data_IF_541387214126
#
_entry.id   IF_541387214126
#
_cell.length_a   1.000
_cell.length_b   1.000
_cell.length_c   1.000
_cell.angle_alpha   90.00
_cell.angle_beta   90.00
_cell.angle_gamma   90.00
#
_symmetry.space_group_name_H-M   'P 1'
#
loop_
_entity.id
_entity.type
_entity.pdbx_description
1 polymer ?
#
# COMPACT_ATOMS: atom_id res chain seq x y z
N UNK A 1 -2.88 0.83 -16.46
CA UNK A 1 -3.51 2.05 -16.20
C UNK A 1 -3.73 3.15 -16.88
N UNK A 2 -2.33 4.04 -16.90
CA UNK A 2 -2.12 5.44 -17.26
C UNK A 2 -2.16 5.00 -18.97
N UNK A 3 -1.20 4.40 -19.18
CA UNK A 3 -1.08 4.26 -20.48
C UNK A 3 -2.11 3.48 -21.54
N UNK A 4 -3.36 3.55 -20.35
CA UNK A 4 -4.28 2.43 -21.44
C UNK A 4 -4.36 1.31 -21.88
N UNK A 5 -3.24 0.70 -21.36
CA UNK A 5 -2.88 -0.70 -21.93
C UNK A 5 -3.58 -1.84 -20.47
N UNK A 6 -3.45 -2.94 -21.11
CA UNK A 6 -4.67 -4.35 -19.97
C UNK A 6 -3.63 -4.51 -18.90
N UNK A 7 -4.00 -4.71 -17.81
CA UNK A 7 -3.38 -5.17 -16.60
C UNK A 7 -4.01 -6.59 -16.50
N UNK A 8 -2.82 -7.10 -16.07
CA UNK A 8 -2.57 -8.70 -15.79
C UNK A 8 -2.56 -8.80 -14.22
N UNK A 9 -3.62 -9.63 -13.60
CA UNK A 9 -3.72 -10.04 -12.20
C UNK A 9 -3.33 -11.75 -12.06
N UNK A 10 -2.25 -12.09 -11.47
CA UNK A 10 -2.27 -13.20 -11.17
C UNK A 10 -2.85 -13.69 -10.34
N UNK A 11 -3.39 -15.06 -10.45
CA UNK A 11 -4.47 -15.84 -9.52
C UNK A 11 -5.77 -15.18 -9.83
N UNK A 12 -6.44 -15.40 -8.45
CA UNK A 12 -7.64 -14.82 -9.05
C UNK A 12 -7.83 -13.38 -8.07
N UNK A 13 -6.73 -12.74 -7.50
CA UNK A 13 -6.58 -11.18 -7.50
C UNK A 13 -6.99 -11.02 -5.72
N UNK A 14 -7.18 -12.33 -4.99
CA UNK A 14 -7.35 -12.56 -3.52
C UNK A 14 -6.40 -12.32 -2.70
N UNK A 15 -5.45 -12.43 -2.84
CA UNK A 15 -4.09 -12.27 -2.41
C UNK A 15 -4.27 -11.00 -1.68
N UNK A 16 -3.76 -10.84 -0.27
CA UNK A 16 -4.00 -9.44 0.50
C UNK A 16 -2.22 -9.25 0.95
N UNK A 17 -2.29 -7.22 0.86
CA UNK A 17 -1.26 -7.22 1.82
C UNK A 17 -1.68 -5.54 2.42
N UNK A 18 -0.74 -5.18 3.01
CA UNK A 18 -0.77 -4.13 4.13
C UNK A 18 0.37 -3.24 3.17
N UNK A 19 -1.14 -2.30 3.02
CA UNK A 19 -0.53 -1.01 2.10
C UNK A 19 -0.19 0.08 3.32
N UNK A 20 1.23 0.85 2.90
CA UNK A 20 1.64 1.93 3.82
C UNK A 20 2.04 3.01 2.96
N UNK A 21 1.82 4.17 2.83
CA UNK A 21 2.00 5.47 1.93
C UNK A 21 3.57 6.20 2.57
N UNK A 22 4.42 6.19 1.61
CA UNK A 22 5.98 6.53 1.78
C UNK A 22 6.15 7.57 2.78
N UNK A 23 4.98 8.77 3.22
CA UNK A 23 5.30 9.97 4.34
C UNK A 23 4.93 9.19 5.49
N UNK A 24 4.49 8.30 5.94
CA UNK A 24 3.90 7.59 7.11
C UNK A 24 5.19 6.21 7.38
N UNK A 25 6.23 5.44 6.46
CA UNK A 25 7.20 5.05 6.82
C UNK A 25 8.08 6.11 7.17
N UNK A 26 8.60 7.68 6.12
CA UNK A 26 9.82 8.22 6.37
C UNK A 26 9.36 8.86 7.85
N UNK A 27 8.20 9.31 8.53
CA UNK A 27 7.59 9.78 9.74
C UNK A 27 7.66 8.75 11.25
N UNK A 28 7.62 7.48 10.35
CA UNK A 28 8.32 6.64 11.40
C UNK A 28 9.50 6.00 11.91
N UNK A 29 10.40 6.47 10.62
CA UNK A 29 12.30 6.57 10.68
C UNK A 29 12.12 7.52 11.78
N UNK A 30 11.95 8.56 11.36
CA UNK A 30 12.39 9.95 11.64
C UNK A 30 11.90 10.07 13.53
N UNK A 31 10.94 8.73 14.12
CA UNK A 31 10.55 9.48 14.94
C UNK A 31 11.39 7.73 15.72
N UNK A 32 11.73 7.31 15.34
CA UNK A 32 12.39 5.99 15.82
C UNK A 32 14.15 6.72 15.98
N UNK A 33 14.85 7.66 15.18
CA UNK A 33 15.85 8.31 14.86
C UNK A 33 15.63 9.34 16.64
N UNK A 34 14.51 10.00 16.97
CA UNK A 34 14.57 10.83 17.66
C UNK A 34 14.02 10.30 19.43
N UNK A 35 14.02 9.00 19.39
CA UNK A 35 13.10 8.33 20.25
C UNK A 35 13.94 7.65 20.88
N UNK A 36 14.70 7.62 22.27
CA UNK A 36 15.02 6.94 23.16
C UNK A 36 14.24 5.87 23.27
N UNK A 37 13.97 4.73 22.13
CA UNK A 37 13.71 3.43 22.69
C UNK A 37 14.66 2.09 22.81
N UNK A 38 13.82 1.58 23.28
CA UNK A 38 15.11 -0.12 23.07
C UNK A 38 15.23 -0.08 21.80
N UNK A 39 16.72 -0.98 21.25
CA UNK A 39 17.11 -1.03 20.44
C UNK A 39 15.87 -2.62 19.86
N UNK A 40 14.49 -2.42 19.43
CA UNK A 40 13.98 -3.16 18.67
C UNK A 40 13.42 -2.78 17.27
N UNK A 41 12.64 -3.69 17.05
CA UNK A 41 12.01 -3.84 15.57
C UNK A 41 10.90 -3.40 15.37
N UNK A 42 10.13 -2.76 14.58
CA UNK A 42 8.72 -2.29 14.84
C UNK A 42 7.66 -2.31 13.86
N UNK A 43 6.89 -2.66 13.57
CA UNK A 43 6.19 -3.07 12.36
C UNK A 43 5.08 -1.83 11.90
N UNK A 44 5.52 -1.24 10.94
CA UNK A 44 4.74 0.01 10.24
C UNK A 44 3.93 -0.66 8.85
N UNK A 45 2.31 -0.18 9.30
CA UNK A 45 1.60 -1.34 8.69
C UNK A 45 0.04 0.16 8.84
N UNK A 46 -0.71 -0.73 8.18
CA UNK A 46 -2.30 0.08 8.63
C UNK A 46 -3.01 -0.90 8.93
N UNK A 47 -2.14 -2.30 9.79
CA UNK A 47 -3.47 -3.32 9.72
C UNK A 47 -4.67 -3.54 9.34
N UNK A 48 -4.73 -3.27 7.94
CA UNK A 48 -5.40 -3.62 6.93
C UNK A 48 -5.23 -4.45 5.35
N UNK A 49 -6.06 -5.64 5.51
CA UNK A 49 -5.35 -6.36 4.39
C UNK A 49 -6.48 -5.76 3.17
N UNK A 50 -5.78 -5.59 1.95
CA UNK A 50 -6.16 -4.78 0.70
C UNK A 50 -6.22 -5.93 0.03
N UNK A 51 -6.85 -6.78 -0.67
CA UNK A 51 -6.15 -7.52 -2.19
C UNK A 51 -6.08 -6.54 -3.13
N UNK A 52 -5.56 -7.42 -4.23
CA UNK A 52 -5.09 -6.97 -5.71
C UNK A 52 -6.18 -6.23 -6.37
N UNK A 53 -7.54 -7.54 -5.91
CA UNK A 53 -8.56 -6.53 -6.69
C UNK A 53 -8.98 -5.34 -6.55
N UNK A 54 -8.81 -5.14 -5.01
CA UNK A 54 -9.34 -4.06 -3.91
C UNK A 54 -8.75 -2.77 -5.01
N UNK A 55 -7.01 -3.06 -4.66
CA UNK A 55 -6.04 -1.77 -5.67
C UNK A 55 -6.58 -1.56 -7.28
N UNK A 56 -6.87 -3.01 -7.73
CA UNK A 56 -7.01 -2.80 -9.08
C UNK A 56 -8.29 -1.70 -9.23
N UNK A 57 -9.52 -1.95 -8.43
CA UNK A 57 -10.79 -0.98 -8.25
C UNK A 57 -10.70 0.09 -7.51
N UNK A 58 -9.82 0.39 -7.13
CA UNK A 58 -9.15 1.92 -6.36
C UNK A 58 -8.95 2.38 -7.88
N UNK A 59 -7.59 1.70 -8.26
CA UNK A 59 -6.94 2.62 -9.03
C UNK A 59 -7.99 2.87 -10.78
N UNK A 60 -8.64 1.77 -10.70
CA UNK A 60 -10.04 2.15 -11.95
C UNK A 60 -10.42 3.11 -12.00
N UNK A 61 -11.05 3.47 -10.70
CA UNK A 61 -12.12 4.46 -9.91
C UNK A 61 -11.03 5.93 -10.15
N UNK A 62 -10.25 6.14 -9.89
CA UNK A 62 -9.13 6.99 -9.81
C UNK A 62 -8.95 7.74 -11.23
N UNK A 63 -8.49 6.37 -11.87
CA UNK A 63 -8.06 6.66 -13.43
C UNK A 63 -9.09 6.58 -14.70
N UNK A 64 -10.11 7.17 -13.75
CA UNK A 64 -11.39 6.46 -14.79
C UNK A 64 -11.22 5.44 -16.21
N UNK A 65 -10.08 4.35 -15.68
CA UNK A 65 -9.92 2.80 -16.30
C UNK A 65 -11.17 2.20 -16.80
N UNK A 66 -11.51 2.01 -18.19
CA UNK A 66 -12.69 1.30 -18.49
C UNK A 66 -12.19 -0.16 -18.19
N UNK A 67 -11.27 -0.97 -18.70
CA UNK A 67 -10.81 -2.22 -19.42
C UNK A 67 -11.04 -3.29 -17.63
N UNK A 68 -11.13 -4.35 -17.91
CA UNK A 68 -10.98 -5.07 -17.09
C UNK A 68 -9.87 -5.85 -16.55
N UNK A 69 -9.38 -6.08 -15.94
CA UNK A 69 -7.90 -7.36 -15.85
C UNK A 69 -8.47 -8.67 -16.53
N UNK A 70 -6.80 -9.15 -16.96
CA UNK A 70 -6.30 -10.40 -17.30
C UNK A 70 -6.14 -10.78 -16.42
N UNK A 71 -6.68 -12.32 -16.15
CA UNK A 71 -6.39 -12.70 -15.00
C UNK A 71 -5.06 -13.75 -15.67
N UNK A 72 -3.83 -14.17 -15.12
CA UNK A 72 -3.18 -15.49 -14.96
C UNK A 72 -2.92 -16.07 -14.21
N UNK A 73 -2.15 -17.27 -14.45
CA UNK A 73 -1.87 -18.56 -13.37
C UNK A 73 -1.16 -17.70 -11.56
N UNK A 74 -1.42 -18.91 -11.02
CA UNK A 74 -1.53 -18.41 -9.58
C UNK A 74 0.07 -18.22 -9.60
N UNK A 75 0.61 -18.08 -8.53
CA UNK A 75 2.30 -17.20 -8.41
C UNK A 75 2.07 -17.69 -7.24
N UNK A 76 3.36 -18.39 -6.58
CA UNK A 76 3.45 -19.27 -5.00
C UNK A 76 3.61 -18.04 -4.40
N UNK A 77 3.34 -17.47 -3.30
CA UNK A 77 3.27 -16.39 -2.83
C UNK A 77 2.58 -16.91 -1.46
N UNK A 78 3.12 -15.81 -0.29
CA UNK A 78 2.04 -15.18 1.13
C UNK A 78 0.89 -14.77 0.62
N UNK A 79 -0.18 -15.21 0.89
CA UNK A 79 -1.51 -15.31 0.61
C UNK A 79 -2.19 -13.35 1.36
N UNK A 80 -1.83 -13.67 2.55
CA UNK A 80 -2.30 -12.62 3.49
C UNK A 80 -1.30 -11.93 4.07
N UNK A 81 -1.04 -10.77 4.04
CA UNK A 81 -0.10 -9.82 5.14
C UNK A 81 -0.77 -8.54 5.36
N UNK A 82 -0.54 -8.48 6.75
CA UNK A 82 -1.27 -7.39 7.76
C UNK A 82 0.17 -7.34 8.70
N UNK A 83 0.18 -5.88 9.00
CA UNK A 83 1.08 -5.66 10.16
C UNK A 83 0.14 -5.09 11.31
N UNK A 84 0.30 -5.35 12.58
CA UNK A 84 0.46 -4.93 13.86
C UNK A 84 1.24 -3.53 14.46
N UNK A 85 0.76 -2.11 14.00
CA UNK A 85 1.72 -1.53 14.55
C UNK A 85 1.45 -0.91 16.02
N UNK A 86 1.28 -1.64 16.85
CA UNK A 86 0.74 -1.41 18.32
C UNK A 86 1.94 -0.86 19.05
N UNK A 87 3.03 -1.59 19.04
CA UNK A 87 4.39 -1.57 19.44
C UNK A 87 4.89 0.11 19.16
N UNK A 88 4.49 0.17 17.81
CA UNK A 88 4.78 1.87 17.14
C UNK A 88 4.38 2.74 17.69
N UNK A 89 2.84 2.55 17.76
CA UNK A 89 2.14 3.42 18.40
C UNK A 89 2.51 3.58 20.11
N UNK A 90 2.80 3.07 20.89
CA UNK A 90 3.10 2.84 22.19
C UNK A 90 4.58 3.84 22.41
N UNK A 91 5.22 3.12 21.90
CA UNK A 91 6.79 3.39 21.89
C UNK A 91 7.32 4.82 21.20
N UNK A 92 7.00 4.92 19.88
CA UNK A 92 7.03 5.53 19.02
C UNK A 92 6.24 6.71 18.48
N UNK A 93 5.07 7.00 19.24
CA UNK A 93 3.63 7.64 19.43
C UNK A 93 2.87 8.07 17.61
N UNK A 94 3.53 6.89 16.95
CA UNK A 94 3.54 6.63 15.91
C UNK A 94 1.91 5.92 15.23
N UNK A 95 1.43 6.23 13.99
CA UNK A 95 0.47 5.52 13.24
C UNK A 95 0.06 5.70 12.43
N UNK A 96 -0.12 5.24 11.33
CA UNK A 96 -0.19 5.55 9.94
C UNK A 96 -1.58 6.65 9.88
N UNK A 97 -1.45 7.67 8.64
CA UNK A 97 -2.43 8.65 8.77
C UNK A 97 -2.90 8.67 7.38
N UNK A 98 -2.16 8.32 6.17
CA UNK A 98 -2.44 8.77 4.98
C UNK A 98 -3.11 7.27 4.11
N UNK A 99 -5.04 7.43 4.37
CA UNK A 99 -5.59 6.50 3.74
C UNK A 99 -5.14 5.62 2.35
N UNK A 100 -5.73 4.46 2.39
CA UNK A 100 -5.25 3.82 0.44
C UNK A 100 -6.06 4.63 -0.59
N UNK A 101 -7.07 5.17 0.01
CA UNK A 101 -7.18 6.08 -1.74
C UNK A 101 -6.85 7.54 -1.46
N UNK A 102 -6.10 8.11 -0.58
CA UNK A 102 -5.33 9.06 -0.38
C UNK A 102 -4.21 8.84 -0.67
N UNK A 103 -3.62 8.08 -0.84
CA UNK A 103 -2.49 7.64 -1.05
C UNK A 103 -2.35 7.15 -2.78
N UNK A 104 -3.53 6.48 -3.09
CA UNK A 104 -3.61 6.27 -4.46
C UNK A 104 -3.38 7.42 -5.27
N UNK A 105 -4.31 8.42 -4.76
CA UNK A 105 -4.54 9.96 -5.70
C UNK A 105 -3.20 10.18 -5.74
N UNK A 106 -2.30 10.59 -4.63
CA UNK A 106 -1.18 10.95 -4.31
C UNK A 106 0.28 10.37 -5.70
N UNK A 107 0.02 9.04 -5.34
CA UNK A 107 0.44 8.20 -6.25
C UNK A 107 0.40 8.48 -7.45
N UNK A 108 -1.09 9.18 -8.21
CA UNK A 108 -1.00 8.43 -9.64
C UNK A 108 -1.01 10.10 -9.74
N UNK A 109 -1.39 11.16 -9.24
CA UNK A 109 -0.56 12.59 -9.40
C UNK A 109 0.36 12.66 -9.63
N UNK A 110 1.42 12.23 -8.95
CA UNK A 110 2.90 12.55 -8.95
C UNK A 110 3.52 11.30 -10.51
N UNK A 111 2.87 10.18 -10.83
CA UNK A 111 3.16 9.50 -11.78
C UNK A 111 2.76 10.56 -13.04
N UNK A 112 1.77 10.68 -13.19
CA UNK A 112 1.16 11.73 -14.17
C UNK A 112 2.31 12.78 -14.54
N UNK A 113 2.86 13.10 -13.11
CA UNK A 113 4.32 14.37 -13.48
C UNK A 113 5.26 14.27 -14.31
N UNK A 114 5.74 12.52 -14.12
CA UNK A 114 7.13 12.47 -13.96
C UNK A 114 6.98 11.28 -15.43
N UNK A 115 5.74 10.61 -15.76
CA UNK A 115 5.66 10.25 -16.90
C UNK A 115 5.17 10.95 -17.90
N UNK A 116 4.37 12.00 -17.90
CA UNK A 116 4.28 13.02 -19.07
C UNK A 116 4.83 14.31 -19.03
#
# INVERSE_FOLDING_TARGET
>A
MIRNENCKINGDGSHTRDYTFISDVTKANLLALKKKTKHRAFNIGHNIATSTLDIFKALKQELNYKKEPVFGPEVPEVINIRLDYLLAKKELSWKPKVGLKEGIKKTVEWLKKVEG
#
